data_IF_803806798219
#
_entry.id   IF_803806798219
#
_cell.length_a   1.000
_cell.length_b   1.000
_cell.length_c   1.000
_cell.angle_alpha   90.00
_cell.angle_beta   90.00
_cell.angle_gamma   90.00
#
_symmetry.space_group_name_H-M   'P 1'
#
loop_
_entity.id
_entity.type
_entity.pdbx_description
1 polymer ?
#
# COMPACT_ATOMS: atom_id res chain seq x y z
N UNK A 1 6.15 0.84 1.48
CA UNK A 1 7.25 -0.34 1.41
C UNK A 1 7.75 -1.27 0.47
N UNK A 2 6.89 -2.16 0.31
CA UNK A 2 6.89 -3.39 -0.70
C UNK A 2 7.24 -3.32 -1.99
N UNK A 3 7.05 -1.88 -2.64
CA UNK A 3 7.45 -1.31 -3.92
C UNK A 3 8.82 -1.38 -3.99
N UNK A 4 9.20 -0.27 -2.60
CA UNK A 4 10.52 -0.34 -2.60
C UNK A 4 11.67 -1.33 -2.65
N UNK A 5 11.30 -1.81 -1.95
CA UNK A 5 11.85 -3.83 -1.56
C UNK A 5 12.06 -4.45 -2.58
N UNK A 6 10.87 -4.83 -3.46
CA UNK A 6 10.84 -5.54 -4.85
C UNK A 6 11.36 -4.32 -5.76
N UNK A 7 11.99 -3.54 -5.76
CA UNK A 7 12.63 -2.64 -6.96
C UNK A 7 13.68 -2.16 -6.33
N UNK A 8 14.41 -2.50 -5.37
CA UNK A 8 15.76 -2.64 -4.75
C UNK A 8 16.44 -3.23 -5.58
N UNK A 9 17.93 -2.83 -5.52
CA UNK A 9 18.84 -3.34 -6.90
C UNK A 9 19.45 -4.95 -6.11
N UNK A 10 19.46 -5.01 -4.68
CA UNK A 10 20.24 -6.45 -4.37
C UNK A 10 19.24 -7.21 -4.25
N UNK A 11 17.56 -7.30 -4.35
CA UNK A 11 16.41 -7.69 -4.40
C UNK A 11 16.01 -8.33 -5.59
N UNK A 12 16.60 -7.32 -6.40
CA UNK A 12 16.04 -7.15 -8.25
C UNK A 12 17.27 -8.78 -8.69
N UNK A 13 18.76 -8.50 -8.43
CA UNK A 13 19.87 -9.61 -8.63
C UNK A 13 19.97 -10.78 -7.65
N UNK A 14 19.17 -10.89 -6.80
CA UNK A 14 18.92 -12.27 -6.01
C UNK A 14 17.56 -12.82 -6.33
N UNK A 15 16.69 -12.75 -7.33
CA UNK A 15 15.68 -13.82 -7.27
C UNK A 15 15.83 -13.64 -9.36
N UNK A 16 16.01 -14.75 -9.81
CA UNK A 16 15.40 -15.05 -11.04
C UNK A 16 14.30 -14.49 -11.67
N UNK A 17 13.12 -14.62 -10.93
CA UNK A 17 12.19 -14.33 -11.42
C UNK A 17 11.24 -13.13 -9.87
N UNK A 18 10.71 -12.03 -10.45
CA UNK A 18 9.64 -11.75 -9.80
C UNK A 18 8.31 -11.32 -9.82
N UNK A 19 7.14 -11.48 -9.46
CA UNK A 19 6.16 -11.51 -9.38
C UNK A 19 5.56 -10.35 -8.67
N UNK A 20 4.34 -9.60 -9.15
CA UNK A 20 3.48 -8.29 -8.00
C UNK A 20 2.09 -9.00 -8.48
N UNK A 21 0.97 -8.88 -7.61
CA UNK A 21 0.04 -9.20 -8.22
C UNK A 21 -1.03 -8.94 -7.03
N UNK A 22 -1.74 -7.81 -7.45
CA UNK A 22 -3.08 -7.33 -6.76
C UNK A 22 -4.40 -8.40 -5.76
N UNK A 23 -4.15 -8.80 -5.01
CA UNK A 23 -5.81 -9.54 -4.90
C UNK A 23 -7.23 -8.84 -4.66
N UNK A 24 -7.47 -9.22 -5.61
CA UNK A 24 -9.24 -8.68 -5.44
C UNK A 24 -9.46 -9.28 -4.25
N UNK A 25 -10.88 -8.39 -3.79
CA UNK A 25 -11.58 -8.19 -2.41
C UNK A 25 -12.84 -9.25 -3.14
N UNK A 26 -13.17 -9.35 -3.95
CA UNK A 26 -14.00 -10.73 -4.84
C UNK A 26 -12.66 -11.51 -4.95
N UNK A 27 -12.59 -12.71 -3.41
CA UNK A 27 -10.91 -13.30 -3.88
C UNK A 27 -12.22 -14.76 -4.87
N UNK A 28 -11.11 -14.98 -5.85
CA UNK A 28 -11.04 -16.18 -6.59
C UNK A 28 -9.84 -17.15 -6.99
N UNK A 29 -9.73 -17.86 -6.53
CA UNK A 29 -8.35 -18.67 -6.87
C UNK A 29 -7.82 -18.69 -8.21
N UNK A 30 -8.51 -19.12 -9.11
CA UNK A 30 -8.75 -19.46 -10.43
C UNK A 30 -8.11 -17.95 -11.09
N UNK A 31 -8.77 -16.95 -10.63
CA UNK A 31 -8.40 -15.71 -11.51
C UNK A 31 -7.06 -15.39 -10.44
N UNK A 32 -6.84 -15.32 -9.27
CA UNK A 32 -5.36 -15.33 -8.93
C UNK A 32 -4.50 -15.80 -9.49
N UNK A 33 -4.52 -17.47 -9.61
CA UNK A 33 -3.35 -18.40 -10.87
C UNK A 33 -3.22 -17.49 -12.09
N UNK A 34 -4.21 -17.20 -12.45
CA UNK A 34 -3.70 -16.83 -13.89
C UNK A 34 -3.11 -15.23 -13.51
N UNK A 35 -3.32 -14.61 -13.20
CA UNK A 35 -3.07 -13.16 -12.43
C UNK A 35 -1.20 -13.75 -12.25
N UNK A 36 -1.06 -14.50 -11.09
CA UNK A 36 0.20 -15.16 -11.00
C UNK A 36 1.08 -15.33 -12.46
N UNK A 37 0.32 -16.36 -13.17
CA UNK A 37 1.00 -16.65 -14.51
C UNK A 37 0.97 -15.59 -15.23
N UNK A 38 0.13 -14.69 -15.34
CA UNK A 38 0.56 -13.68 -16.32
C UNK A 38 1.72 -12.53 -15.68
N UNK A 39 1.47 -12.30 -14.67
CA UNK A 39 2.83 -11.86 -14.15
C UNK A 39 4.10 -12.52 -14.29
N UNK A 40 4.40 -14.10 -14.06
CA UNK A 40 6.01 -15.08 -14.59
C UNK A 40 5.88 -15.05 -16.08
N UNK A 41 5.54 -14.53 -16.57
CA UNK A 41 5.48 -14.88 -18.03
C UNK A 41 5.79 -13.70 -18.83
N UNK A 42 5.26 -11.96 -17.86
CA UNK A 42 5.21 -10.76 -18.27
C UNK A 42 3.98 -10.65 -19.79
N UNK A 43 3.15 -11.40 -19.55
CA UNK A 43 1.98 -11.16 -20.77
C UNK A 43 0.71 -11.63 -19.99
N UNK A 44 -0.62 -11.17 -21.11
CA UNK A 44 -2.04 -11.18 -20.29
C UNK A 44 -1.96 -12.35 -20.70
N UNK A 45 -3.07 -13.01 -20.11
CA UNK A 45 -3.38 -14.93 -20.75
C UNK A 45 -5.04 -14.46 -21.60
N UNK A 46 -4.97 -14.45 -22.47
CA UNK A 46 -6.36 -14.17 -23.34
C UNK A 46 -7.24 -16.04 -23.33
N UNK A 47 -6.20 -16.38 -23.26
CA UNK A 47 -6.87 -18.52 -23.64
C UNK A 47 -7.53 -18.53 -22.25
N UNK A 48 -8.94 -19.09 -22.02
CA UNK A 48 -9.87 -19.47 -20.87
C UNK A 48 -8.89 -20.92 -20.85
N UNK A 49 -8.45 -21.23 -19.65
CA UNK A 49 -7.35 -22.46 -19.16
C UNK A 49 -8.04 -23.36 -18.37
N UNK A 50 -8.63 -24.08 -18.43
CA UNK A 50 -9.11 -25.42 -17.21
C UNK A 50 -7.72 -25.05 -15.78
N UNK A 51 -8.78 -25.41 -14.83
CA UNK A 51 -7.66 -25.10 -13.34
C UNK A 51 -6.16 -26.53 -13.52
N UNK A 52 -6.90 -27.46 -14.14
CA UNK A 52 -5.21 -28.11 -14.64
C UNK A 52 -4.09 -28.04 -14.96
N UNK A 53 -4.65 -27.26 -16.39
CA UNK A 53 -3.95 -26.72 -17.14
C UNK A 53 -3.35 -25.26 -16.63
N UNK A 54 -4.03 -24.18 -15.47
CA UNK A 54 -3.56 -23.46 -15.40
C UNK A 54 -2.49 -23.86 -14.19
N UNK A 55 -3.02 -24.92 -13.18
CA UNK A 55 -1.94 -25.76 -11.97
C UNK A 55 -0.29 -25.92 -13.58
N UNK A 56 -0.95 -26.24 -14.21
CA UNK A 56 0.66 -27.35 -14.87
C UNK A 56 1.77 -26.26 -15.59
N UNK A 57 1.05 -24.99 -16.08
CA UNK A 57 1.67 -23.88 -16.77
C UNK A 57 2.58 -22.95 -15.61
N UNK A 58 1.30 -22.82 -14.00
CA UNK A 58 2.11 -22.02 -13.33
C UNK A 58 3.26 -23.13 -12.33
N UNK A 59 3.31 -24.13 -12.56
CA UNK A 59 4.27 -24.73 -11.82
C UNK A 59 5.54 -24.94 -13.03
N UNK A 60 5.45 -25.42 -14.07
CA UNK A 60 6.15 -25.26 -15.01
C UNK A 60 7.01 -23.55 -15.12
N UNK A 61 6.31 -22.53 -15.20
CA UNK A 61 6.72 -21.11 -14.96
C UNK A 61 7.63 -20.86 -13.79
N UNK A 62 7.37 -21.68 -12.36
CA UNK A 62 8.29 -21.46 -11.31
C UNK A 62 8.87 -22.57 -10.83
N UNK A 63 9.04 -23.75 -12.06
CA UNK A 63 9.97 -24.34 -11.93
C UNK A 63 11.37 -24.11 -12.01
N UNK A 64 12.88 -24.52 -11.19
CA UNK A 64 13.97 -24.69 -11.12
C UNK A 64 14.24 -22.59 -11.17
N UNK A 65 13.25 -21.74 -10.62
CA UNK A 65 13.45 -20.31 -10.36
C UNK A 65 13.41 -20.35 -9.00
N UNK A 66 14.49 -19.30 -8.63
CA UNK A 66 14.40 -18.71 -7.21
C UNK A 66 13.26 -17.34 -7.53
N UNK A 67 12.49 -17.41 -7.20
CA UNK A 67 11.40 -16.31 -7.09
C UNK A 67 10.66 -15.67 -5.88
N UNK A 68 10.61 -14.51 -6.04
CA UNK A 68 9.91 -13.45 -5.12
C UNK A 68 8.21 -12.79 -5.82
N UNK A 69 7.18 -13.20 -5.30
CA UNK A 69 6.29 -13.23 -5.47
C UNK A 69 5.37 -12.39 -4.34
N UNK A 70 4.52 -11.34 -4.62
CA UNK A 70 4.34 -10.38 -4.27
C UNK A 70 2.42 -10.14 -4.28
N UNK A 71 2.20 -10.22 -3.19
CA UNK A 71 0.38 -10.67 -2.91
C UNK A 71 0.04 -9.57 -2.34
N UNK A 72 -0.43 -8.00 -3.11
CA UNK A 72 -0.65 -6.44 -2.45
C UNK A 72 -2.22 -7.10 -2.24
N UNK A 73 -2.70 -6.09 -1.31
CA UNK A 73 -3.89 -6.31 -0.66
C UNK A 73 -4.66 -6.82 -0.47
N UNK A 74 -4.12 -8.17 0.66
CA UNK A 74 -5.21 -9.38 0.49
C UNK A 74 -6.30 -9.28 1.52
N UNK A 75 -7.38 -9.71 1.53
CA UNK A 75 -8.45 -9.40 2.26
C UNK A 75 -9.28 -11.02 2.79
N UNK A 76 -9.07 -12.04 2.13
CA UNK A 76 -9.39 -13.25 2.55
C UNK A 76 -9.21 -14.16 3.26
N UNK A 77 -9.54 -14.33 4.19
CA UNK A 77 -9.69 -14.63 5.35
C UNK A 77 -9.95 -16.51 5.49
N UNK A 78 -10.12 -17.24 4.31
CA UNK A 78 -10.23 -18.30 4.13
C UNK A 78 -9.49 -19.43 3.99
N UNK A 79 -8.48 -19.98 5.16
CA UNK A 79 -7.75 -20.50 5.05
C UNK A 79 -7.17 -22.16 4.17
N UNK A 80 -8.48 -22.12 4.26
CA UNK A 80 -8.54 -23.96 2.96
C UNK A 80 -7.91 -23.39 1.32
N UNK A 81 -8.72 -22.37 0.83
CA UNK A 81 -8.28 -21.61 -0.23
C UNK A 81 -7.19 -20.94 -0.34
N UNK A 82 -6.32 -20.47 0.92
CA UNK A 82 -4.93 -20.65 0.74
C UNK A 82 -3.96 -21.25 1.05
N UNK A 83 -4.34 -22.41 1.63
CA UNK A 83 -3.81 -23.55 2.20
C UNK A 83 -3.82 -24.58 0.25
N UNK A 84 -4.52 -24.20 -0.08
CA UNK A 84 -4.32 -24.99 -1.74
C UNK A 84 -3.30 -24.03 -2.84
N UNK A 85 -3.58 -22.98 -2.15
CA UNK A 85 -2.62 -21.64 -3.45
C UNK A 85 -1.00 -22.50 -3.21
N UNK A 86 -1.14 -22.13 -1.53
CA UNK A 86 0.17 -22.16 -1.21
C UNK A 86 0.70 -23.51 -1.57
N UNK A 87 0.03 -24.78 -1.75
CA UNK A 87 0.78 -26.10 -1.81
C UNK A 87 0.75 -25.84 -3.62
N UNK A 88 0.14 -25.39 -4.07
CA UNK A 88 0.47 -24.98 -5.43
C UNK A 88 1.90 -24.49 -5.71
N UNK A 89 2.47 -23.18 -4.86
CA UNK A 89 3.60 -22.66 -5.23
C UNK A 89 4.21 -22.88 -4.41
N UNK A 90 4.32 -24.03 -3.29
CA UNK A 90 5.35 -24.11 -2.79
C UNK A 90 6.07 -25.58 -3.84
N UNK A 91 5.20 -26.04 -4.07
CA UNK A 91 5.50 -27.73 -5.06
C UNK A 91 6.83 -27.15 -5.96
N UNK A 92 7.98 -28.08 -6.07
CA UNK A 92 9.09 -28.14 -6.50
C UNK A 92 9.88 -26.36 -6.40
N UNK A 93 9.62 -25.73 -5.11
CA UNK A 93 10.29 -24.58 -4.60
C UNK A 93 11.51 -24.58 -4.78
N UNK A 94 12.30 -23.84 -5.28
CA UNK A 94 13.59 -23.41 -5.39
C UNK A 94 14.01 -22.95 -3.80
N UNK A 95 14.89 -23.06 -3.16
CA UNK A 95 15.62 -22.73 -2.03
C UNK A 95 15.88 -21.31 -1.87
N UNK A 96 15.43 -20.47 -1.10
CA UNK A 96 15.14 -19.22 -1.06
C UNK A 96 14.32 -18.54 -1.99
N UNK A 97 13.54 -18.97 -2.23
CA UNK A 97 12.11 -18.18 -2.68
C UNK A 97 11.27 -17.51 -1.94
N UNK A 98 10.14 -16.32 -2.10
CA UNK A 98 9.82 -16.06 -1.17
C UNK A 98 8.56 -15.30 -1.72
N UNK A 99 7.58 -15.51 -0.83
CA UNK A 99 5.70 -14.94 -0.99
C UNK A 99 6.00 -13.75 0.29
N UNK A 100 5.87 -12.56 -0.50
CA UNK A 100 5.38 -11.02 0.59
C UNK A 100 4.28 -10.94 0.17
N UNK A 101 3.29 -10.89 1.20
CA UNK A 101 1.98 -11.12 1.73
C UNK A 101 1.89 -9.41 2.10
N UNK A 102 0.95 -8.15 1.77
CA UNK A 102 0.39 -6.86 2.16
C UNK A 102 -1.05 -7.30 2.68
N UNK A 103 -1.04 -6.79 3.81
CA UNK A 103 -2.38 -6.89 4.13
C UNK A 103 -2.54 -5.82 5.34
N UNK A 104 -4.01 -5.22 5.36
CA UNK A 104 -4.46 -4.53 6.49
C UNK A 104 -5.35 -5.10 7.73
N UNK A 105 -5.33 -6.34 7.34
CA UNK A 105 -6.30 -7.40 8.32
C UNK A 105 -4.76 -8.45 8.97
N UNK A 106 -5.10 -7.67 10.35
CA UNK A 106 -4.18 -9.18 11.35
C UNK A 106 -4.74 -10.55 11.05
N UNK A 107 -5.79 -10.87 11.21
CA UNK A 107 -6.25 -12.22 10.86
C UNK A 107 -5.83 -13.05 9.32
N UNK A 108 -5.78 -12.14 8.30
CA UNK A 108 -5.29 -12.71 7.19
C UNK A 108 -3.49 -12.92 7.36
N UNK A 109 -3.27 -12.00 7.68
CA UNK A 109 -1.26 -11.92 8.27
C UNK A 109 -0.88 -13.25 9.29
N UNK A 110 -1.59 -12.98 9.93
CA UNK A 110 -1.78 -14.90 10.89
C UNK A 110 -2.12 -15.89 10.28
N UNK A 111 -3.06 -16.22 9.31
CA UNK A 111 -3.39 -17.15 8.19
C UNK A 111 -2.42 -17.26 7.39
N UNK A 112 -1.54 -16.21 6.66
CA UNK A 112 -0.96 -16.87 5.59
C UNK A 112 1.11 -16.40 6.29
N UNK A 113 0.48 -16.09 7.21
CA UNK A 113 2.21 -15.77 7.69
C UNK A 113 3.12 -16.80 8.45
N UNK A 114 4.06 -17.27 7.86
CA UNK A 114 4.78 -18.37 8.05
C UNK A 114 5.86 -17.78 9.22
N UNK A 115 5.90 -16.49 9.31
CA UNK A 115 6.93 -15.71 10.36
C UNK A 115 5.70 -14.75 11.45
N UNK A 116 6.67 -13.99 12.37
CA UNK A 116 5.98 -12.41 12.77
C UNK A 116 5.51 -11.85 11.57
N UNK A 117 4.14 -11.17 11.70
CA UNK A 117 4.04 -9.89 10.69
C UNK A 117 4.99 -8.73 10.90
N UNK A 118 5.37 -7.82 9.85
CA UNK A 118 5.94 -6.69 10.31
C UNK A 118 4.83 -6.22 10.28
N UNK A 119 4.55 -5.22 11.26
CA UNK A 119 3.57 -4.76 11.61
C UNK A 119 3.65 -3.19 11.31
N UNK A 120 3.65 -2.21 10.26
CA UNK A 120 4.16 -1.20 9.58
C UNK A 120 3.50 -0.14 10.52
N UNK A 121 4.67 0.95 11.33
CA UNK A 121 4.38 1.66 11.97
C UNK A 121 3.71 3.16 10.98
N UNK A 122 3.33 4.24 11.95
CA UNK A 122 3.20 5.33 10.95
C UNK A 122 4.72 6.04 10.79
N UNK A 123 4.70 7.03 10.20
CA UNK A 123 5.66 8.12 10.03
C UNK A 123 5.91 8.94 11.37
N UNK A 124 7.20 9.42 11.75
CA UNK A 124 7.20 9.95 13.54
C UNK A 124 6.76 11.46 12.66
N UNK A 125 6.99 12.46 13.64
CA UNK A 125 6.11 13.67 13.92
C UNK A 125 6.99 14.23 12.95
N UNK A 126 8.44 13.70 13.08
CA UNK A 126 9.47 15.28 12.02
C UNK A 126 9.63 14.43 10.55
N UNK A 127 9.15 13.01 9.92
CA UNK A 127 9.14 12.61 8.69
C UNK A 127 7.65 13.18 8.11
N UNK A 128 6.56 13.01 9.06
CA UNK A 128 5.44 13.68 8.82
C UNK A 128 5.79 15.32 9.18
N UNK A 129 6.39 15.80 9.24
CA UNK A 129 6.47 17.41 8.73
C UNK A 129 7.24 17.67 7.83
N UNK A 130 8.40 17.26 7.86
CA UNK A 130 8.79 17.53 6.33
C UNK A 130 8.34 16.94 4.94
N UNK A 131 7.60 15.96 5.26
CA UNK A 131 6.68 15.23 4.08
C UNK A 131 5.45 16.21 4.03
N UNK A 132 4.89 17.28 5.06
CA UNK A 132 3.94 18.21 5.22
C UNK A 132 4.30 18.93 4.56
N UNK A 133 5.83 19.64 4.86
CA UNK A 133 6.60 21.14 3.89
C UNK A 133 6.73 21.06 2.43
N UNK A 134 7.01 19.94 2.34
CA UNK A 134 7.18 19.51 0.86
C UNK A 134 5.82 19.19 -0.02
N UNK A 135 5.16 19.03 0.21
CA UNK A 135 3.70 19.18 -0.55
C UNK A 135 2.68 20.38 -0.25
N UNK A 136 3.10 21.15 0.81
CA UNK A 136 2.54 22.37 1.03
C UNK A 136 2.85 23.77 0.46
N UNK A 137 4.28 23.91 0.68
CA UNK A 137 5.38 24.93 0.35
C UNK A 137 5.89 24.61 -1.26
N UNK A 138 6.12 25.85 -1.38
CA UNK A 138 7.27 25.72 -2.41
C UNK A 138 8.42 25.43 -1.74
N UNK A 139 9.86 25.07 -1.93
CA UNK A 139 11.06 24.85 -1.75
C UNK A 139 11.39 26.55 -1.26
N UNK A 140 11.53 26.66 -0.19
CA UNK A 140 12.03 27.11 0.66
C UNK A 140 11.21 28.78 1.19
N UNK A 141 9.75 28.62 1.28
CA UNK A 141 8.32 29.42 0.99
C UNK A 141 7.53 29.44 2.16
N UNK A 142 8.65 28.29 3.09
CA UNK A 142 7.89 28.25 4.44
C UNK A 142 8.31 28.80 5.55
N UNK A 143 9.96 29.53 5.27
CA UNK A 143 10.43 30.61 6.08
C UNK A 143 10.05 31.90 5.86
N UNK A 144 9.48 31.99 4.72
CA UNK A 144 8.39 33.19 4.47
C UNK A 144 7.04 33.26 4.93
N UNK A 145 6.39 31.99 5.47
CA UNK A 145 5.06 31.75 5.99
C UNK A 145 5.56 31.25 7.78
N UNK A 146 6.19 31.82 8.48
CA UNK A 146 5.92 31.09 9.70
C UNK A 146 4.90 30.94 10.79
N UNK A 147 3.81 32.10 10.70
CA UNK A 147 2.57 31.36 11.07
C UNK A 147 1.52 30.25 10.73
N UNK A 148 1.99 30.39 9.21
CA UNK A 148 1.30 29.25 8.46
C UNK A 148 2.10 27.96 8.85
N UNK A 149 3.41 27.89 8.75
CA UNK A 149 4.60 26.65 9.42
C UNK A 149 3.80 26.30 10.71
N UNK A 150 3.78 27.52 11.52
CA UNK A 150 2.77 26.60 12.86
C UNK A 150 2.00 26.24 12.59
N UNK A 151 0.70 26.38 12.01
CA UNK A 151 -0.64 25.89 11.76
C UNK A 151 -0.09 24.52 11.57
N UNK A 152 0.58 24.50 9.99
CA UNK A 152 0.77 23.37 9.62
C UNK A 152 1.25 21.74 10.59
N UNK A 153 2.02 22.45 11.58
CA UNK A 153 2.41 21.52 11.98
C UNK A 153 1.29 20.75 13.58
N UNK A 154 0.12 22.23 13.57
CA UNK A 154 -0.78 21.32 14.59
C UNK A 154 -1.79 20.19 13.19
N UNK A 155 -1.73 20.94 12.23
CA UNK A 155 -2.64 19.61 10.84
C UNK A 155 -1.80 18.50 11.17
N UNK A 156 0.01 18.49 11.00
CA UNK A 156 0.41 17.26 10.99
C UNK A 156 0.10 16.24 12.16
N UNK A 157 -0.13 17.11 13.74
CA UNK A 157 -0.18 16.14 14.87
C UNK A 157 -1.67 15.54 14.42
N UNK A 158 -2.45 16.61 14.05
CA UNK A 158 -3.51 15.51 13.61
C UNK A 158 -4.02 14.27 13.13
N UNK A 159 -3.26 14.17 11.61
CA UNK A 159 -3.02 12.94 10.75
C UNK A 159 -2.22 12.03 11.38
N UNK A 160 -2.06 12.43 12.51
CA UNK A 160 -1.29 10.59 13.50
C UNK A 160 -0.52 9.69 12.89
N UNK A 161 0.15 10.46 11.82
CA UNK A 161 2.03 9.72 11.33
C UNK A 161 1.47 9.22 10.12
N UNK A 162 0.13 9.28 9.60
CA UNK A 162 -0.42 8.23 8.03
C UNK A 162 -0.06 9.28 6.91
N UNK A 163 1.23 8.67 6.56
CA UNK A 163 1.76 9.67 5.29
C UNK A 163 0.27 9.58 4.38
N UNK A 164 -0.27 9.38 4.20
CA UNK A 164 -1.54 9.55 2.87
C UNK A 164 -2.41 11.03 3.40
N UNK A 165 -2.29 10.92 4.90
CA UNK A 165 -3.50 11.72 5.14
C UNK A 165 -2.72 13.52 5.47
N UNK A 166 -1.22 13.28 5.68
CA UNK A 166 -0.02 14.22 5.67
C UNK A 166 0.03 14.55 4.18
N UNK A 167 0.02 13.80 3.09
CA UNK A 167 0.25 14.57 1.74
C UNK A 167 -0.84 14.74 1.15
N UNK A 168 -2.01 14.62 1.51
CA UNK A 168 -2.97 15.08 1.29
C UNK A 168 -3.55 16.12 1.96
N UNK A 169 -3.54 16.60 2.79
CA UNK A 169 -4.23 17.99 3.64
C UNK A 169 -2.73 18.85 2.83
N UNK A 170 -1.23 18.06 3.02
CA UNK A 170 -0.43 18.99 2.52
C UNK A 170 -0.63 19.81 1.26
N UNK A 171 -0.90 18.58 -0.04
CA UNK A 171 -0.89 19.44 -1.56
C UNK A 171 -2.53 19.75 -1.44
N UNK A 172 -3.52 20.03 -0.65
CA UNK A 172 -4.71 20.98 -0.92
C UNK A 172 -4.01 22.00 -0.05
N UNK A 173 -3.34 22.58 0.36
CA UNK A 173 -2.65 23.53 1.31
C UNK A 173 -1.92 24.26 0.19
N UNK A 174 -1.43 23.76 -0.64
CA UNK A 174 -0.43 23.94 -1.96
C UNK A 174 -0.51 25.29 -2.30
N UNK A 175 0.76 26.04 -2.13
CA UNK A 175 1.13 27.42 -2.18
C UNK A 175 -0.18 28.46 -1.89
N UNK A 176 -1.31 27.88 -0.70
CA UNK A 176 -1.77 28.79 -0.04
C UNK A 176 -1.26 29.51 1.12
N UNK A 177 -2.02 30.71 0.76
CA UNK A 177 -1.24 31.59 2.07
C UNK A 177 -2.18 32.86 2.78
N UNK A 178 -3.81 32.30 2.47
CA UNK A 178 -4.58 32.42 3.22
C UNK A 178 -4.76 32.10 4.96
N UNK A 179 -4.26 32.53 5.58
CA UNK A 179 -4.50 31.78 7.09
C UNK A 179 -5.85 31.35 7.17
N UNK A 180 -6.58 31.92 6.92
CA UNK A 180 -8.34 31.42 7.00
C UNK A 180 -8.89 30.12 7.00
N UNK A 181 -8.15 29.68 5.40
CA UNK A 181 -8.22 28.67 4.58
C UNK A 181 -7.11 26.98 5.42
N UNK A 182 -5.74 27.51 6.01
CA UNK A 182 -5.80 26.76 7.07
C UNK A 182 -6.00 26.46 8.15
N UNK A 183 -6.88 27.42 8.98
CA UNK A 183 -7.54 27.50 10.46
C UNK A 183 -8.74 26.47 10.01
N UNK A 184 -9.48 26.66 8.87
CA UNK A 184 -10.48 25.67 8.29
C UNK A 184 -10.33 24.35 8.14
N UNK A 185 -8.90 24.27 8.04
CA UNK A 185 -8.61 22.60 8.23
C UNK A 185 -8.16 22.21 9.28
N UNK A 186 -7.29 23.05 10.28
CA UNK A 186 -6.88 22.56 11.39
C UNK A 186 -8.18 22.35 12.48
N UNK A 187 -9.24 23.60 12.62
CA UNK A 187 -10.54 23.53 13.43
C UNK A 187 -11.52 23.05 12.96
N UNK A 188 -11.40 22.48 11.62
CA UNK A 188 -12.78 21.41 10.96
C UNK A 188 -13.53 20.52 12.43
N UNK A 189 -14.85 20.62 12.55
CA UNK A 189 -15.37 19.43 13.22
C UNK A 189 -14.99 18.27 12.96
N UNK A 190 -14.70 17.84 11.59
CA UNK A 190 -14.52 16.32 10.85
C UNK A 190 -13.56 15.55 11.73
N UNK A 191 -12.95 16.27 12.65
CA UNK A 191 -11.38 15.50 13.20
C UNK A 191 -12.19 15.20 14.31
N UNK A 192 -13.23 15.59 15.06
CA UNK A 192 -13.90 15.02 16.14
C UNK A 192 -14.92 13.65 16.03
N UNK A 193 -15.40 14.45 14.52
CA UNK A 193 -16.98 13.38 14.58
C UNK A 193 -16.00 11.99 13.95
N UNK A 194 -14.98 11.49 13.78
CA UNK A 194 -14.24 10.71 12.59
C UNK A 194 -13.33 9.88 13.48
N UNK A 195 -12.85 10.23 15.16
CA UNK A 195 -12.60 9.45 16.01
C UNK A 195 -11.97 7.95 15.72
N UNK A 196 -13.04 7.52 15.46
CA UNK A 196 -13.45 5.90 15.32
C UNK A 196 -12.83 5.36 14.33
N UNK A 197 -12.18 6.05 13.67
CA UNK A 197 -12.28 5.87 11.80
C UNK A 197 -10.96 5.73 11.40
N UNK A 198 -9.89 6.21 12.61
CA UNK A 198 -8.78 6.30 11.89
C UNK A 198 -8.09 7.93 11.52
N UNK A 199 -7.17 8.35 11.34
CA UNK A 199 -6.37 9.58 11.23
C UNK A 199 -6.73 9.87 9.55
N UNK A 200 -7.19 9.29 9.07
CA UNK A 200 -7.45 9.46 7.80
C UNK A 200 -8.55 9.65 7.35
N UNK A 201 -9.47 9.08 7.41
CA UNK A 201 -10.78 9.53 6.65
C UNK A 201 -11.20 10.32 7.14
N UNK A 202 -10.84 11.38 8.42
CA UNK A 202 -11.22 12.59 8.27
C UNK A 202 -10.25 13.78 7.27
N UNK A 203 -8.82 13.28 6.95
CA UNK A 203 -8.03 14.41 6.41
C UNK A 203 -8.55 14.33 4.64
N UNK A 204 -9.10 12.90 4.38
CA UNK A 204 -9.60 12.45 3.16
C UNK A 204 -11.23 13.32 3.32
N UNK A 205 -12.18 13.49 4.07
CA UNK A 205 -13.24 14.14 3.33
C UNK A 205 -13.23 15.52 3.55
N UNK A 206 -11.51 15.64 4.56
CA UNK A 206 -11.37 17.57 4.49
C UNK A 206 -11.00 18.00 2.77
N UNK A 207 -10.25 17.07 2.06
CA UNK A 207 -9.79 17.10 1.10
C UNK A 207 -11.11 17.20 0.09
N UNK A 208 -12.12 16.60 0.24
CA UNK A 208 -13.13 15.67 -0.54
C UNK A 208 -14.20 17.59 -0.67
N UNK A 209 -14.28 18.02 0.71
CA UNK A 209 -15.37 18.69 0.98
C UNK A 209 -15.05 20.21 0.56
N UNK A 210 -13.15 20.49 0.16
CA UNK A 210 -12.87 22.03 -0.28
C UNK A 210 -12.85 21.82 -1.77
N UNK A 211 -12.44 20.24 -2.41
CA UNK A 211 -12.70 20.55 -3.82
C UNK A 211 -13.29 21.38 -4.51
N UNK A 212 -13.32 22.53 -5.45
CA UNK A 212 -14.23 22.82 -6.64
C UNK A 212 -15.28 22.20 -7.16
N UNK A 213 -16.24 22.46 -7.34
CA UNK A 213 -17.76 21.83 -7.91
C UNK A 213 -17.74 21.86 -8.77
N UNK A 214 -16.80 22.02 -9.98
CA UNK A 214 -17.19 22.60 -11.21
C UNK A 214 -15.88 22.09 -11.81
#
# INVERSE_FOLDING_TARGET
LAKLVYNDEMVVGHFDLRMWVYVSVDFDIHRLMEKILSSALGKEISEKMSVDQLQAKLRESLKDKKYLLVLDDVWNEDRSQWSDLRNLLIDGIKLGSKILVTTRNLSVASIMGTEQPYNLAGLSYEYCLSLFTKCAFKEGDEKQHPHLFEIGKEIVKKCGGAPLAVRTLGSQLYSETDERRWKLVRDSKIWELERGSGHILPALRLSYIQLPSY
#
